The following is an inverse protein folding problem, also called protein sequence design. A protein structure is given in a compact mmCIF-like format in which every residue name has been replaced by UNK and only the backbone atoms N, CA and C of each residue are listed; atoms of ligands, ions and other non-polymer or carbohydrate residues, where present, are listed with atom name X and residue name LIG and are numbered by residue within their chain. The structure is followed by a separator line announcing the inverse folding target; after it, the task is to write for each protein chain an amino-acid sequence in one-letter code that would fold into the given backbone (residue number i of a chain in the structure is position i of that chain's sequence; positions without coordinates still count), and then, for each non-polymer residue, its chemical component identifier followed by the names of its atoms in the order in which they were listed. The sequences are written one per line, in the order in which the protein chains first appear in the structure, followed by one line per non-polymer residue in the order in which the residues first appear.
data_IF_338739546023
#
_entry.id   IF_338739546023
#
_cell.length_a   1.000
_cell.length_b   1.000
_cell.length_c   1.000
_cell.angle_alpha   90.00
_cell.angle_beta   90.00
_cell.angle_gamma   90.00
#
_symmetry.space_group_name_H-M   'P 1'
#
loop_
_entity.id
_entity.type
_entity.pdbx_description
1 polymer ?
#
# COMPACT_ATOMS: atom_id res chain seq x y z
N UNK A 1 -6.69 5.11 -11.29
CA UNK A 1 -6.77 5.78 -9.97
C UNK A 1 -6.28 4.67 -8.89
N UNK A 2 -5.59 4.87 -8.12
CA UNK A 2 -4.97 4.36 -7.13
C UNK A 2 -6.40 4.04 -5.92
N UNK A 3 -5.72 2.87 -5.57
CA UNK A 3 -6.91 2.08 -4.61
C UNK A 3 -6.20 1.36 -3.18
N UNK A 4 -6.32 1.98 -1.94
CA UNK A 4 -5.46 1.51 -0.63
C UNK A 4 -6.94 0.49 0.04
N UNK A 5 -6.18 -0.99 0.04
CA UNK A 5 -7.29 -1.86 0.56
C UNK A 5 -6.38 -1.91 1.94
N UNK A 6 -7.26 -1.53 2.85
CA UNK A 6 -6.69 -1.91 4.41
C UNK A 6 -7.45 -2.38 5.70
N UNK A 7 -7.59 -2.21 6.82
CA UNK A 7 -8.54 -1.77 8.16
C UNK A 7 -8.07 -1.02 8.65
N UNK A 8 -9.10 -0.54 8.88
CA UNK A 8 -8.82 1.11 9.70
C UNK A 8 -8.25 1.24 10.54
N UNK A 9 -8.38 0.06 11.47
CA UNK A 9 -8.11 -0.42 13.16
C UNK A 9 -6.16 -0.92 13.04
N UNK A 10 -5.63 -1.35 11.72
CA UNK A 10 -4.59 -1.58 11.77
C UNK A 10 -3.69 -1.00 11.61
N UNK A 11 -2.55 -1.06 12.48
CA UNK A 11 -1.09 -0.05 12.66
C UNK A 11 -0.57 -0.19 10.95
N UNK A 12 -0.78 -0.77 10.35
CA UNK A 12 0.05 -1.05 9.36
C UNK A 12 -0.28 -0.88 8.58
N UNK A 13 -1.57 -0.53 8.00
CA UNK A 13 -3.00 0.34 7.53
C UNK A 13 -2.54 1.53 7.95
N UNK A 14 -2.85 2.54 8.68
CA UNK A 14 -2.33 3.30 9.24
C UNK A 14 -1.14 4.01 8.70
N UNK A 15 0.16 3.11 8.70
CA UNK A 15 1.36 3.61 8.53
C UNK A 15 1.74 3.81 6.52
N UNK A 16 0.47 3.07 6.05
CA UNK A 16 0.17 3.19 4.50
C UNK A 16 -0.24 4.55 4.16
N UNK A 17 -1.52 4.94 5.12
CA UNK A 17 -2.18 6.22 4.52
C UNK A 17 -1.59 7.18 4.99
N UNK A 18 -0.57 7.11 6.31
CA UNK A 18 0.46 8.13 6.29
C UNK A 18 1.43 8.44 5.56
N UNK A 19 1.87 7.35 4.80
CA UNK A 19 3.25 7.63 4.23
C UNK A 19 2.52 8.06 2.97
N UNK A 20 1.27 7.61 2.18
CA UNK A 20 0.74 8.09 0.87
C UNK A 20 -0.09 9.48 1.10
N UNK A 21 -0.37 10.09 2.43
CA UNK A 21 -0.95 11.60 2.52
C UNK A 21 0.55 11.96 3.10
N UNK A 22 1.42 12.21 3.16
CA UNK A 22 2.61 12.64 3.59
C UNK A 22 3.36 13.20 1.86
N UNK A 23 3.35 12.43 1.29
CA UNK A 23 3.36 12.02 -0.36
C UNK A 23 2.52 12.91 -1.30
N UNK A 24 1.86 13.48 -0.67
CA UNK A 24 0.65 13.73 -1.44
C UNK A 24 0.03 12.91 -2.74
N UNK A 25 0.13 11.28 -2.41
CA UNK A 25 0.05 10.54 -3.45
C UNK A 25 -1.91 10.55 -2.64
N UNK A 26 -2.55 10.97 -4.14
CA UNK A 26 -4.13 10.61 -4.40
C UNK A 26 -4.38 8.91 -4.03
N UNK A 27 -5.37 8.52 -3.57
CA UNK A 27 -5.92 7.07 -3.38
C UNK A 27 -7.18 6.68 -3.01
N UNK A 28 -8.26 6.00 -3.43
CA UNK A 28 -9.05 5.98 -2.78
C UNK A 28 -8.99 4.56 -1.93
N UNK A 29 -9.59 4.81 -0.11
CA UNK A 29 -9.81 4.18 0.59
C UNK A 29 -10.62 2.86 0.87
N UNK A 30 -10.36 1.26 0.38
CA UNK A 30 -11.53 0.71 0.51
C UNK A 30 -11.86 -0.80 1.50
N UNK A 31 -12.30 -0.33 2.57
CA UNK A 31 -12.19 -1.30 4.10
C UNK A 31 -12.22 -2.76 3.36
N UNK A 32 -11.07 -3.06 3.82
CA UNK A 32 -11.09 -4.63 3.96
C UNK A 32 -12.09 -5.54 4.59
N UNK A 33 -13.31 -6.29 4.26
CA UNK A 33 -13.67 -7.00 5.39
C UNK A 33 -12.97 -8.18 5.32
N UNK A 34 -13.03 -8.74 6.70
CA UNK A 34 -11.93 -10.68 6.48
C UNK A 34 -13.19 -11.28 6.10
N UNK A 35 -12.91 -12.49 5.42
CA UNK A 35 -14.35 -13.42 5.55
C UNK A 35 -15.10 -13.23 3.60
N UNK A 36 -15.18 -11.72 3.53
CA UNK A 36 -16.17 -11.22 2.18
C UNK A 36 -14.72 -11.00 1.27
N UNK A 37 -14.12 -10.36 1.45
CA UNK A 37 -12.66 -10.00 0.75
C UNK A 37 -11.81 -10.88 -0.03
N UNK A 38 -11.59 -11.91 1.17
CA UNK A 38 -10.33 -12.79 1.27
C UNK A 38 -10.02 -13.37 -0.58
N UNK A 39 -11.15 -13.61 -1.17
CA UNK A 39 -10.71 -14.14 -2.13
C UNK A 39 -10.39 -13.12 -3.37
N UNK A 40 -11.02 -12.19 -3.20
CA UNK A 40 -10.38 -10.97 -4.04
C UNK A 40 -9.09 -10.51 -4.08
N UNK A 41 -8.85 -10.60 -2.05
CA UNK A 41 -7.31 -10.21 -1.69
C UNK A 41 -6.62 -11.27 -2.73
N UNK A 42 -6.76 -12.40 -2.21
CA UNK A 42 -6.02 -13.60 -2.87
C UNK A 42 -5.63 -13.43 -4.30
N UNK A 43 -6.42 -13.15 -5.12
CA UNK A 43 -6.56 -12.85 -6.55
C UNK A 43 -5.48 -11.33 -6.76
N UNK A 44 -5.80 -10.67 -6.38
CA UNK A 44 -4.91 -9.06 -6.63
C UNK A 44 -3.52 -9.51 -5.90
N UNK A 45 -3.41 -10.45 -4.81
CA UNK A 45 -2.41 -10.70 -4.66
C UNK A 45 -1.38 -11.62 -5.74
N UNK A 46 0.31 -10.71 -5.65
CA UNK A 46 0.94 -11.71 -6.79
C UNK A 46 1.16 -13.18 -6.20
N UNK A 47 1.72 -14.11 -7.02
CA UNK A 47 2.22 -15.75 -6.88
C UNK A 47 3.33 -15.36 -5.87
N UNK A 48 2.98 -16.30 -4.63
CA UNK A 48 4.60 -16.30 -3.88
C UNK A 48 4.02 -15.57 -2.22
N UNK A 49 3.46 -14.24 -2.39
CA UNK A 49 2.84 -13.35 -1.38
C UNK A 49 2.14 -13.88 -0.48
N UNK A 50 1.91 -13.84 0.50
CA UNK A 50 0.87 -14.57 1.78
C UNK A 50 -0.31 -13.06 1.35
N UNK A 51 -1.52 -13.17 1.02
CA UNK A 51 -2.25 -12.35 1.09
C UNK A 51 -2.87 -11.36 2.20
N UNK A 52 -2.18 -10.41 2.24
CA UNK A 52 -2.81 -9.41 3.47
C UNK A 52 -2.91 -7.68 3.31
N UNK A 53 -3.73 -7.62 4.22
CA UNK A 53 -3.77 -5.82 4.14
C UNK A 53 -2.56 -5.13 5.30
N UNK A 54 -1.71 -3.82 4.79
CA UNK A 54 -2.57 -3.15 3.60
C UNK A 54 -2.18 -3.70 2.46
N UNK A 55 -2.33 -3.04 1.05
CA UNK A 55 -2.65 -3.85 -0.02
C UNK A 55 -2.90 -2.38 -1.11
N UNK A 56 -2.15 -2.10 -1.82
CA UNK A 56 -1.80 -0.63 -2.78
C UNK A 56 -2.26 -1.44 -3.85
N UNK A 57 -3.54 -1.23 -4.94
CA UNK A 57 -3.52 -1.14 -6.78
C UNK A 57 -3.14 0.05 -7.26
N UNK A 58 -1.97 -0.11 -7.87
CA UNK A 58 -1.54 1.40 -8.89
C UNK A 58 -1.35 0.90 -9.86
N UNK A 59 -2.08 1.38 -11.11
CA UNK A 59 -2.52 1.31 -12.33
C UNK A 59 -2.73 -0.43 -12.47
N UNK A 60 -3.34 -1.02 -11.77
CA UNK A 60 -2.90 -2.70 -12.12
C UNK A 60 -1.85 -3.72 -11.24
N UNK A 61 -0.98 -2.90 -11.02
CA UNK A 61 0.02 -3.35 -10.11
C UNK A 61 -0.62 -3.68 -8.63
N UNK A 62 -0.08 -4.34 -8.29
CA UNK A 62 -0.41 -4.90 -6.53
C UNK A 62 0.69 -4.64 -5.55
N UNK A 63 0.81 -3.54 -5.15
CA UNK A 63 1.91 -3.51 -4.04
C UNK A 63 1.43 -3.68 -2.50
N UNK A 64 1.89 -4.77 -2.08
CA UNK A 64 2.08 -5.95 -0.96
C UNK A 64 2.43 -5.15 0.50
N UNK A 65 1.89 -5.06 1.46
CA UNK A 65 2.38 -4.53 2.69
C UNK A 65 2.86 -3.06 3.06
N UNK A 66 3.07 -2.33 4.05
CA UNK A 66 3.13 -1.44 4.54
C UNK A 66 4.52 -0.39 4.08
N UNK A 67 5.87 -1.05 3.97
CA UNK A 67 7.13 -0.74 3.62
C UNK A 67 7.11 -0.44 1.81
N UNK A 68 6.47 -2.14 1.23
CA UNK A 68 6.50 -1.63 0.05
C UNK A 68 5.84 -0.48 -0.70
N UNK A 69 4.64 0.06 0.06
CA UNK A 69 3.69 0.94 -0.28
C UNK A 69 4.36 2.43 0.14
N UNK A 70 4.77 2.50 1.44
CA UNK A 70 5.39 3.49 1.54
C UNK A 70 6.41 3.79 0.69
N UNK A 71 7.65 3.20 0.05
CA UNK A 71 8.54 2.87 -1.10
C UNK A 71 7.51 3.86 -2.10
N UNK A 72 6.88 2.82 -2.62
CA UNK A 72 6.04 3.55 -3.71
C UNK A 72 5.85 4.62 -3.86
N UNK A 73 5.34 4.86 -2.68
CA UNK A 73 4.51 6.21 -1.85
C UNK A 73 6.10 7.58 -2.35
N UNK A 74 7.17 7.20 -1.80
CA UNK A 74 7.97 7.99 -1.74
C UNK A 74 8.92 8.03 -3.64
N UNK A 75 8.33 7.40 -4.47
CA UNK A 75 8.90 7.37 -5.97
C UNK A 75 7.59 7.59 -6.45
N UNK A 76 6.38 8.01 -5.97
CA UNK A 76 5.31 8.53 -6.79
C UNK A 76 4.93 10.30 -6.50
N UNK A 77 5.53 10.66 -5.46
CA UNK A 77 5.17 12.11 -4.77
C UNK A 77 6.22 13.06 -4.39
N UNK A 78 5.67 13.97 -3.78
CA UNK A 78 6.13 15.13 -3.57
C UNK A 78 6.99 15.49 -2.51
N UNK A 79 6.02 14.89 -1.38
CA UNK A 79 6.86 14.55 0.16
C UNK A 79 8.47 14.70 0.61
N UNK A 80 8.71 15.12 1.33
CA UNK A 80 10.25 14.94 1.45
C UNK A 80 10.55 13.37 2.43
N UNK A 81 11.91 12.89 1.74
CA UNK A 81 12.54 11.64 1.77
C UNK A 81 11.92 10.67 3.31
N UNK A 82 11.45 9.89 2.96
CA UNK A 82 11.00 8.72 4.27
C UNK A 82 12.15 7.75 4.70
N UNK A 83 13.05 7.40 3.43
CA UNK A 83 13.94 6.28 3.14
C UNK A 83 15.44 7.57 2.71
N UNK A 84 16.61 6.62 3.46
CA UNK A 84 17.91 7.24 3.15
C UNK A 84 18.14 7.07 1.87
N UNK A 85 19.17 7.73 0.93
CA UNK A 85 19.34 7.69 -0.62
C UNK A 85 19.45 5.63 -0.94
N UNK A 86 19.38 5.21 -1.63
CA UNK A 86 19.84 4.15 -1.99
C UNK A 86 21.46 4.60 -2.29
N UNK A 87 22.05 4.16 -1.66
CA UNK A 87 23.95 3.86 -1.36
C UNK A 87 23.70 2.81 -3.00
N UNK A 88 24.33 3.07 -3.63
CA UNK A 88 25.36 2.02 -4.91
C UNK A 88 26.48 1.96 -4.33
N UNK A 89 26.43 0.94 -3.66
CA UNK A 89 27.50 0.44 -3.23
C UNK A 89 28.37 -0.97 -4.42
#
# INVERSE_FOLDING_TARGET
MRTLHGLSYSPWTEKTRWALDHHRVAYRYREHLPLIGEPLLRWRTPRGVRPAVPLLIDEGEAFPGSFVIARRAEELGQGSHSFPPRTSR
#
